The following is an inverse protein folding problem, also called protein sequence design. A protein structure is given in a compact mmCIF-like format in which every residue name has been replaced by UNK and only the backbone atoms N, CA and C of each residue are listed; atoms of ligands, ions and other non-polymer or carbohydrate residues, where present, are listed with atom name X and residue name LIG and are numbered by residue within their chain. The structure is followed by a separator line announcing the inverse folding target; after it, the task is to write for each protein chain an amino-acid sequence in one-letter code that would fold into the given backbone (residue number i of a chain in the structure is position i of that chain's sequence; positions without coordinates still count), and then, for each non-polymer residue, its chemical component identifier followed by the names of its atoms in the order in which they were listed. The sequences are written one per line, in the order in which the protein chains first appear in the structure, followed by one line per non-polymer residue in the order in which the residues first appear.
data_IF_149272137175
#
_entry.id   IF_149272137175
#
_cell.length_a   1.000
_cell.length_b   1.000
_cell.length_c   1.000
_cell.angle_alpha   90.00
_cell.angle_beta   90.00
_cell.angle_gamma   90.00
#
_symmetry.space_group_name_H-M   'P 1'
#
loop_
_entity.id
_entity.type
_entity.pdbx_description
1 polymer ?
#
# COMPACT_ATOMS: atom_id res chain seq x y z
N UNK A 1 -25.19 -1.93 -31.26
CA UNK A 1 -25.38 -3.55 -31.83
C UNK A 1 -23.86 -3.45 -32.99
N UNK A 2 -22.74 -4.07 -32.77
CA UNK A 2 -22.67 -4.88 -31.71
C UNK A 2 -21.42 -5.28 -31.37
N UNK A 3 -20.89 -4.50 -30.48
CA UNK A 3 -19.74 -4.57 -29.42
C UNK A 3 -20.06 -4.63 -27.75
N UNK A 4 -21.44 -4.75 -27.51
CA UNK A 4 -21.64 -4.93 -26.09
C UNK A 4 -21.86 -5.77 -25.65
N UNK A 5 -21.43 -6.82 -26.45
CA UNK A 5 -21.83 -8.14 -25.49
C UNK A 5 -20.49 -8.80 -25.40
N UNK A 6 -19.27 -8.63 -25.49
CA UNK A 6 -18.39 -9.22 -25.07
C UNK A 6 -17.72 -8.74 -23.76
N UNK A 7 -18.24 -7.78 -23.27
CA UNK A 7 -17.18 -6.84 -22.62
C UNK A 7 -18.29 -7.22 -21.32
N UNK A 8 -19.67 -7.10 -21.83
CA UNK A 8 -20.60 -7.91 -20.60
C UNK A 8 -20.20 -9.38 -20.05
N UNK A 9 -19.94 -10.19 -20.92
CA UNK A 9 -19.39 -11.47 -20.39
C UNK A 9 -18.35 -11.68 -20.12
N UNK A 10 -17.42 -10.88 -19.95
CA UNK A 10 -15.79 -10.64 -19.03
C UNK A 10 -16.53 -9.94 -18.03
N UNK A 11 -17.10 -9.06 -17.99
CA UNK A 11 -17.50 -8.62 -16.79
C UNK A 11 -18.33 -9.40 -15.67
N UNK A 12 -19.22 -10.35 -16.29
CA UNK A 12 -19.99 -11.34 -15.80
C UNK A 12 -19.18 -12.77 -15.25
N UNK A 13 -18.14 -12.92 -15.86
CA UNK A 13 -17.03 -13.51 -15.47
C UNK A 13 -16.20 -13.42 -13.93
N UNK A 14 -15.84 -11.93 -14.34
CA UNK A 14 -15.02 -11.52 -12.67
C UNK A 14 -16.29 -11.38 -11.54
N UNK A 15 -17.81 -11.06 -11.78
CA UNK A 15 -18.64 -11.35 -10.85
C UNK A 15 -18.88 -12.32 -10.14
N UNK A 16 -18.60 -13.46 -11.03
CA UNK A 16 -19.40 -14.69 -10.77
C UNK A 16 -18.10 -15.98 -10.23
N UNK A 17 -17.26 -15.23 -9.78
CA UNK A 17 -16.10 -16.12 -8.96
C UNK A 17 -15.84 -17.49 -9.70
N UNK A 18 -15.71 -17.52 -10.78
CA UNK A 18 -15.27 -18.64 -11.24
C UNK A 18 -13.78 -19.08 -10.49
N UNK A 19 -13.98 -20.59 -10.12
CA UNK A 19 -12.58 -20.48 -9.12
C UNK A 19 -11.75 -21.27 -10.17
N UNK A 20 -10.91 -20.62 -10.50
CA UNK A 20 -9.59 -20.67 -11.32
C UNK A 20 -8.66 -21.54 -10.53
N UNK A 21 -8.76 -22.91 -10.73
CA UNK A 21 -7.54 -23.78 -9.40
C UNK A 21 -6.33 -23.28 -9.28
N UNK A 22 -6.43 -23.26 -7.90
CA UNK A 22 -4.79 -22.84 -7.49
C UNK A 22 -3.50 -23.32 -8.56
N UNK A 23 -3.27 -22.49 -8.93
CA UNK A 23 -2.26 -22.78 -10.13
C UNK A 23 -0.61 -21.78 -9.56
N UNK A 24 -0.32 -22.77 -8.74
CA UNK A 24 1.23 -22.14 -8.35
C UNK A 24 2.27 -21.97 -9.51
N UNK A 25 1.96 -21.05 -10.07
CA UNK A 25 2.66 -20.97 -11.32
C UNK A 25 3.90 -19.74 -11.47
N UNK A 26 4.65 -19.99 -9.89
CA UNK A 26 5.86 -19.05 -9.91
C UNK A 26 6.70 -19.59 -9.76
N UNK A 27 7.77 -20.03 -10.31
CA UNK A 27 9.18 -20.77 -10.82
C UNK A 27 10.14 -19.94 -9.20
N UNK A 28 11.13 -20.78 -8.63
CA UNK A 28 12.17 -20.04 -7.91
C UNK A 28 12.80 -19.31 -8.69
N UNK A 29 12.43 -17.70 -7.79
CA UNK A 29 13.13 -16.50 -8.04
C UNK A 29 12.59 -16.15 -9.63
N UNK A 30 11.25 -15.41 -9.56
CA UNK A 30 9.84 -14.95 -10.83
C UNK A 30 10.61 -13.78 -11.65
N UNK A 31 11.28 -12.85 -10.37
CA UNK A 31 11.87 -11.54 -10.71
C UNK A 31 13.00 -11.38 -10.82
N UNK A 32 13.87 -12.12 -10.97
CA UNK A 32 15.37 -12.71 -11.60
C UNK A 32 15.75 -11.84 -12.67
N UNK A 33 16.19 -11.07 -12.71
CA UNK A 33 16.77 -9.67 -13.53
C UNK A 33 16.01 -8.96 -14.05
N UNK A 34 14.92 -8.69 -12.67
CA UNK A 34 14.34 -7.17 -12.87
C UNK A 34 14.77 -6.05 -11.92
N UNK A 35 14.69 -5.01 -11.95
CA UNK A 35 14.76 -4.08 -10.96
C UNK A 35 14.06 -3.25 -10.78
N UNK A 36 13.91 -3.51 -9.19
CA UNK A 36 13.03 -2.48 -9.15
C UNK A 36 13.15 -1.20 -8.12
N UNK A 37 12.32 -0.21 -7.46
CA UNK A 37 12.79 1.20 -6.46
C UNK A 37 11.21 0.97 -5.45
N UNK A 38 11.92 0.98 -4.43
CA UNK A 38 10.80 1.39 -3.02
C UNK A 38 10.93 2.52 -2.05
N UNK A 39 9.92 3.46 -2.42
CA UNK A 39 10.30 4.54 -1.59
C UNK A 39 9.99 4.46 -0.37
N UNK A 40 10.87 4.97 0.56
CA UNK A 40 10.21 4.85 1.83
C UNK A 40 10.42 3.65 2.94
N UNK A 41 11.60 2.52 2.52
CA UNK A 41 11.18 1.47 2.11
C UNK A 41 12.32 0.83 3.65
N UNK A 42 12.91 1.50 4.19
CA UNK A 42 13.44 1.66 6.29
C UNK A 42 12.57 1.07 6.70
N UNK A 43 11.10 0.57 6.67
CA UNK A 43 10.38 -0.13 7.66
C UNK A 43 8.94 -0.18 6.89
N UNK A 44 8.03 -0.46 7.80
CA UNK A 44 6.88 -0.62 7.56
C UNK A 44 6.71 -1.45 6.22
N UNK A 45 5.22 -1.10 5.35
CA UNK A 45 4.74 -1.90 4.60
C UNK A 45 5.89 -1.49 3.27
N UNK A 46 6.67 -0.76 2.97
CA UNK A 46 7.46 -0.16 1.96
C UNK A 46 9.00 -1.40 2.57
N UNK A 47 9.23 -1.98 3.32
CA UNK A 47 10.42 -2.92 3.72
C UNK A 47 9.74 -4.23 3.87
N UNK A 48 8.45 -4.59 3.97
CA UNK A 48 7.83 -5.63 3.35
C UNK A 48 7.81 -5.92 2.20
N UNK A 49 7.23 -4.81 1.45
CA UNK A 49 7.43 -4.95 -0.46
C UNK A 49 8.72 -5.03 -1.19
N UNK A 50 10.12 -4.02 -0.45
CA UNK A 50 11.39 -4.75 -0.50
C UNK A 50 11.54 -6.02 -0.96
N UNK A 51 11.41 -6.60 0.91
CA UNK A 51 11.94 -7.97 1.06
C UNK A 51 11.22 -8.75 -0.12
N UNK A 52 9.76 -9.07 0.08
CA UNK A 52 9.26 -9.95 -0.82
C UNK A 52 9.77 -9.65 -2.50
N UNK A 53 9.84 -8.52 -2.40
CA UNK A 53 10.17 -8.54 -4.36
C UNK A 53 12.20 -9.06 -4.39
N UNK A 54 12.78 -8.98 -2.91
CA UNK A 54 13.61 -10.04 -3.11
C UNK A 54 14.02 -11.06 -3.19
N UNK A 55 13.12 -11.89 -2.32
CA UNK A 55 12.42 -13.18 -2.27
C UNK A 55 12.23 -13.64 -3.39
N UNK A 56 11.74 -12.78 -4.38
CA UNK A 56 10.78 -13.36 -5.72
C UNK A 56 12.16 -13.29 -6.95
N UNK A 57 13.62 -12.30 -6.10
CA UNK A 57 14.69 -12.77 -7.05
C UNK A 57 14.71 -11.46 -7.51
N UNK A 58 14.39 -10.34 -7.42
CA UNK A 58 14.64 -8.88 -8.15
C UNK A 58 16.10 -8.01 -7.26
N UNK A 59 16.44 -7.15 -8.12
CA UNK A 59 17.25 -6.23 -7.43
C UNK A 59 16.56 -5.14 -7.28
N UNK A 60 16.81 -4.89 -6.00
CA UNK A 60 15.86 -3.83 -5.31
C UNK A 60 16.68 -2.51 -4.94
N UNK A 61 16.04 -1.40 -5.46
CA UNK A 61 16.79 0.09 -4.30
C UNK A 61 15.48 0.20 -3.36
N UNK A 62 16.15 0.29 -2.18
CA UNK A 62 15.77 0.87 -0.55
C UNK A 62 16.00 2.08 -0.50
N UNK A 63 15.05 3.05 -0.97
CA UNK A 63 15.26 4.28 -0.37
C UNK A 63 14.75 4.87 0.92
N UNK A 64 15.23 6.00 1.04
CA UNK A 64 14.36 6.98 2.69
C UNK A 64 16.02 7.41 3.29
N UNK A 65 15.36 8.20 4.47
CA UNK A 65 16.32 9.16 4.57
C UNK A 65 17.52 7.92 6.17
N UNK A 66 16.56 6.81 6.57
CA UNK A 66 17.39 6.76 8.04
C UNK A 66 18.81 5.98 7.28
N UNK A 67 19.85 6.25 7.97
CA UNK A 67 20.85 5.90 7.63
C UNK A 67 21.74 4.85 9.19
N UNK A 68 22.18 3.94 9.37
CA UNK A 68 22.91 3.59 10.11
C UNK A 68 23.58 4.35 10.87
N UNK A 69 24.05 4.85 11.92
CA UNK A 69 24.28 5.83 13.46
C UNK A 69 23.59 7.33 12.88
N UNK A 70 22.67 7.58 11.94
CA UNK A 70 21.75 8.35 12.09
C UNK A 70 20.70 8.81 13.28
N UNK A 71 20.67 9.88 13.75
CA UNK A 71 19.78 10.23 15.12
C UNK A 71 18.81 9.86 14.59
N UNK A 72 17.89 9.73 13.63
CA UNK A 72 16.76 9.35 13.49
C UNK A 72 15.81 8.47 14.26
N UNK A 73 15.65 8.75 15.35
CA UNK A 73 14.56 7.69 16.55
C UNK A 73 14.39 5.86 16.09
N UNK A 74 14.77 5.82 16.44
CA UNK A 74 14.22 3.92 16.68
C UNK A 74 13.01 3.81 17.22
N UNK A 75 11.69 4.35 16.63
CA UNK A 75 10.41 4.00 17.19
C UNK A 75 10.38 2.32 16.70
N UNK A 76 10.54 1.16 18.07
CA UNK A 76 9.88 0.21 18.01
C UNK A 76 11.69 -1.02 18.27
N UNK A 77 10.95 -1.78 18.99
CA UNK A 77 11.71 -2.88 19.13
C UNK A 77 12.82 -3.89 18.26
N UNK A 78 13.09 -3.58 17.12
CA UNK A 78 14.02 -4.05 16.47
C UNK A 78 15.01 -3.23 16.45
N UNK A 79 16.33 -3.39 16.14
CA UNK A 79 17.47 -3.10 16.66
C UNK A 79 18.00 -2.30 14.91
N UNK A 80 17.25 -2.51 14.09
CA UNK A 80 18.09 -1.65 12.96
C UNK A 80 16.77 -1.78 11.75
N UNK A 81 16.16 -0.14 11.94
CA UNK A 81 15.00 0.24 11.06
C UNK A 81 15.84 1.39 9.86
N UNK A 82 16.77 0.81 8.89
CA UNK A 82 17.71 1.60 8.60
C UNK A 82 17.37 0.98 6.93
N UNK A 83 17.42 1.69 5.76
CA UNK A 83 18.11 1.71 4.49
C UNK A 83 18.94 0.41 4.39
N UNK A 84 19.99 0.37 4.81
CA UNK A 84 20.86 -0.49 4.83
C UNK A 84 20.44 -2.20 5.59
N UNK A 85 19.84 -2.21 6.29
CA UNK A 85 19.24 -3.05 6.85
C UNK A 85 18.54 -3.72 6.18
N UNK A 86 17.26 -3.05 5.60
CA UNK A 86 16.48 -3.49 4.85
C UNK A 86 16.48 -4.13 3.55
N UNK A 87 18.04 -3.36 2.64
CA UNK A 87 19.04 -3.52 1.68
C UNK A 87 19.61 -5.10 2.17
N UNK A 88 20.10 -5.11 3.01
CA UNK A 88 20.90 -6.65 3.59
C UNK A 88 20.10 -7.80 3.74
N UNK A 89 18.48 -7.53 4.17
CA UNK A 89 17.61 -8.38 4.25
C UNK A 89 17.10 -8.72 2.92
N UNK A 90 16.86 -7.90 2.10
CA UNK A 90 16.61 -8.58 0.42
C UNK A 90 17.65 -9.47 0.32
N UNK A 91 18.79 -8.91 0.18
CA UNK A 91 19.30 -9.69 -0.09
C UNK A 91 19.91 -10.88 0.56
N UNK A 92 19.49 -11.35 1.85
CA UNK A 92 19.35 -12.71 2.60
C UNK A 92 18.08 -13.10 2.51
N UNK A 93 16.90 -12.69 1.41
CA UNK A 93 16.03 -13.05 1.26
C UNK A 93 16.34 -14.06 -0.47
N UNK A 94 16.91 -13.71 -1.08
CA UNK A 94 17.46 -14.33 -1.92
C UNK A 94 17.46 -13.14 -3.68
N UNK A 95 17.07 -12.15 -3.30
CA UNK A 95 17.65 -10.73 -4.58
C UNK A 95 18.80 -10.44 -4.28
N UNK A 96 19.07 -8.95 -4.44
CA UNK A 96 19.91 -8.38 -4.71
C UNK A 96 19.58 -7.05 -4.38
N UNK A 97 20.06 -5.95 -2.81
CA UNK A 97 19.60 -5.32 -2.42
C UNK A 97 20.88 -3.82 -2.50
N UNK A 98 20.18 -2.95 -2.59
CA UNK A 98 20.80 -1.77 -2.76
C UNK A 98 20.19 -0.76 -1.72
N UNK A 99 20.98 0.30 -1.38
CA UNK A 99 20.14 1.33 -0.47
C UNK A 99 20.92 2.84 -1.16
N UNK A 100 19.83 3.77 -1.37
CA UNK A 100 20.08 5.09 -1.56
C UNK A 100 19.34 5.96 -0.94
N UNK A 101 20.16 6.79 -0.10
CA UNK A 101 19.62 7.79 0.94
C UNK A 101 18.94 9.18 0.43
N UNK A 102 17.63 8.95 0.22
CA UNK A 102 16.94 9.93 -0.47
C UNK A 102 15.81 10.84 0.69
N UNK A 103 15.76 11.84 0.49
CA UNK A 103 14.88 12.57 0.97
C UNK A 103 13.63 12.65 0.06
N UNK A 104 12.55 12.01 0.33
CA UNK A 104 11.47 12.12 -0.41
C UNK A 104 10.81 13.86 -0.15
N UNK A 105 11.13 14.23 0.16
CA UNK A 105 10.47 15.71 0.19
C UNK A 105 11.40 17.01 -0.21
N UNK A 106 12.08 16.30 -0.77
CA UNK A 106 13.44 17.00 -2.02
C UNK A 106 13.37 16.43 -2.76
N UNK A 107 12.93 17.27 -4.00
CA UNK A 107 13.04 16.78 -5.80
C UNK A 107 14.11 16.71 -6.10
N UNK A 108 15.07 17.75 -5.48
CA UNK A 108 16.46 16.97 -6.03
C UNK A 108 17.21 15.54 -5.45
N UNK A 109 16.93 15.69 -4.23
CA UNK A 109 17.56 14.20 -3.80
C UNK A 109 16.22 12.97 -4.16
N UNK A 110 15.29 13.20 -4.90
CA UNK A 110 14.45 12.07 -5.82
C UNK A 110 15.35 11.86 -7.01
N UNK A 111 15.44 13.24 -7.59
CA UNK A 111 16.92 13.37 -8.99
C UNK A 111 17.63 12.17 -9.33
N UNK A 112 18.59 13.03 -7.94
CA UNK A 112 19.84 12.38 -7.93
C UNK A 112 19.88 10.82 -7.37
N UNK A 113 18.77 10.33 -6.58
CA UNK A 113 18.64 8.85 -6.69
C UNK A 113 18.25 8.29 -7.97
N UNK A 114 17.43 8.57 -9.17
CA UNK A 114 17.36 8.19 -10.03
C UNK A 114 18.24 8.64 -11.03
N UNK A 115 19.04 9.24 -10.85
CA UNK A 115 20.07 9.32 -11.83
C UNK A 115 21.41 8.53 -11.36
N UNK A 116 21.45 8.05 -10.09
CA UNK A 116 22.06 6.81 -9.65
C UNK A 116 21.73 5.59 -10.52
N UNK A 117 20.26 5.25 -10.35
CA UNK A 117 19.61 3.89 -10.84
C UNK A 117 20.35 3.88 -12.07
N UNK A 118 20.11 5.37 -12.64
CA UNK A 118 20.34 5.18 -14.39
C UNK A 118 21.48 4.96 -14.68
N UNK A 119 22.58 5.35 -14.08
CA UNK A 119 23.83 5.05 -13.96
C UNK A 119 24.21 3.93 -14.04
N UNK A 120 23.52 2.77 -13.13
CA UNK A 120 23.66 1.65 -12.71
C UNK A 120 23.12 0.81 -13.40
N UNK A 121 22.06 0.76 -14.12
CA UNK A 121 20.82 0.05 -14.44
C UNK A 121 20.65 0.32 -16.05
N UNK A 122 20.60 -0.50 -16.81
CA UNK A 122 19.66 -0.93 -18.19
C UNK A 122 18.50 0.35 -18.19
N UNK A 123 17.78 0.23 -16.84
CA UNK A 123 16.38 0.93 -16.96
C UNK A 123 16.06 -0.13 -15.40
N UNK A 124 14.35 0.59 -15.10
CA UNK A 124 13.82 0.24 -14.08
C UNK A 124 12.25 -0.57 -14.38
N UNK A 125 12.33 -1.91 -14.02
CA UNK A 125 10.86 -2.80 -14.01
C UNK A 125 9.72 -2.32 -13.18
N UNK A 126 9.81 -2.09 -12.00
CA UNK A 126 9.02 -1.70 -10.89
C UNK A 126 9.67 -0.54 -10.24
N UNK A 127 8.41 0.28 -10.02
CA UNK A 127 8.57 1.32 -8.92
C UNK A 127 7.44 1.36 -8.09
N UNK A 128 7.73 1.19 -6.52
CA UNK A 128 6.47 0.94 -5.56
C UNK A 128 6.85 2.41 -4.89
N UNK A 129 5.69 3.73 -4.92
CA UNK A 129 5.73 4.64 -4.26
C UNK A 129 5.32 4.06 -2.58
N UNK A 130 5.93 4.18 -2.17
CA UNK A 130 5.67 4.02 -0.75
C UNK A 130 5.67 5.24 0.45
N UNK A 131 6.46 5.84 0.18
CA UNK A 131 7.06 6.69 1.07
C UNK A 131 6.20 8.03 1.57
N UNK A 132 5.99 7.64 2.70
CA UNK A 132 4.88 8.76 3.24
C UNK A 132 5.29 9.46 4.60
N UNK A 133 4.73 10.53 5.05
CA UNK A 133 5.55 11.12 6.40
C UNK A 133 4.30 11.32 7.55
N UNK A 134 4.00 11.21 8.26
CA UNK A 134 3.63 11.31 9.73
C UNK A 134 4.69 11.52 10.52
N UNK A 135 6.20 12.73 10.33
CA UNK A 135 7.02 12.92 11.00
C UNK A 135 5.76 13.71 12.25
N UNK A 136 6.65 14.04 13.34
CA UNK A 136 6.59 15.26 13.98
C UNK A 136 4.66 15.27 14.53
N UNK A 137 4.00 14.44 14.28
CA UNK A 137 2.63 14.29 14.45
C UNK A 137 2.27 14.73 16.45
N UNK A 138 3.16 14.26 17.14
CA UNK A 138 3.97 14.74 18.77
C UNK A 138 3.27 16.72 18.57
N UNK A 139 3.90 17.14 17.48
CA UNK A 139 4.37 18.40 18.09
C UNK A 139 2.86 19.14 17.23
N UNK A 140 2.13 18.41 16.54
CA UNK A 140 0.47 18.88 16.38
C UNK A 140 -0.21 19.35 17.76
N UNK A 141 -1.17 19.83 17.38
CA UNK A 141 -1.94 20.19 18.94
C UNK A 141 -2.68 19.29 19.06
N UNK A 142 -3.69 18.83 20.27
CA UNK A 142 -3.98 18.18 21.05
C UNK A 142 -5.10 17.61 19.51
N UNK A 143 -5.12 16.51 20.02
CA UNK A 143 -5.89 15.42 18.63
C UNK A 143 -5.19 14.63 17.65
N UNK A 144 -3.71 14.60 17.17
CA UNK A 144 -3.08 14.18 16.03
C UNK A 144 -3.81 13.81 14.52
N UNK A 145 -3.70 12.95 14.05
CA UNK A 145 -4.38 12.55 12.83
C UNK A 145 -5.51 12.70 12.76
N UNK A 146 -6.35 12.72 13.83
CA UNK A 146 -8.35 13.34 14.31
C UNK A 146 -8.74 14.67 14.74
N UNK A 147 -7.51 15.57 14.84
CA UNK A 147 -7.64 16.92 15.07
C UNK A 147 -8.61 17.27 14.30
N UNK A 148 -9.58 18.02 14.30
CA UNK A 148 -10.35 18.83 13.31
C UNK A 148 -9.14 19.70 12.31
N UNK A 149 -9.62 19.95 10.95
CA UNK A 149 -8.47 20.01 9.99
C UNK A 149 -8.17 21.94 10.14
N UNK A 150 -9.06 22.74 10.85
CA UNK A 150 -8.97 23.63 11.09
C UNK A 150 -8.06 23.81 12.50
N UNK A 151 -7.99 23.08 13.33
CA UNK A 151 -6.55 23.02 14.34
C UNK A 151 -5.52 22.71 13.83
N UNK A 152 -5.45 21.63 12.98
CA UNK A 152 -4.28 20.80 12.30
C UNK A 152 -3.47 21.85 12.15
N UNK A 153 -3.75 22.84 10.95
CA UNK A 153 -3.28 24.01 10.05
C UNK A 153 -2.49 23.31 9.04
N UNK A 154 -1.97 24.16 8.13
CA UNK A 154 -1.26 24.30 7.03
C UNK A 154 -0.22 22.87 6.97
N UNK A 155 0.65 23.21 8.41
CA UNK A 155 1.86 21.83 8.09
C UNK A 155 1.17 20.65 8.33
N UNK A 156 0.35 19.75 8.24
CA UNK A 156 -0.85 18.85 8.35
C UNK A 156 -0.45 18.51 6.81
N UNK A 157 -1.07 19.23 6.35
CA UNK A 157 -1.02 19.43 4.66
C UNK A 157 -0.12 19.02 4.41
N UNK A 158 1.09 20.19 4.39
CA UNK A 158 2.32 19.83 3.80
C UNK A 158 2.97 18.80 3.80
N UNK A 159 3.18 18.51 5.10
CA UNK A 159 3.83 17.20 5.33
C UNK A 159 3.29 15.57 4.59
N UNK A 160 1.50 15.94 4.73
CA UNK A 160 1.10 14.57 3.87
C UNK A 160 1.23 14.67 2.47
N UNK A 161 1.01 16.27 1.76
CA UNK A 161 0.87 16.42 0.40
C UNK A 161 2.03 16.04 -0.12
N UNK A 162 3.54 16.57 0.47
CA UNK A 162 4.62 16.39 -0.06
C UNK A 162 5.72 15.58 0.02
N UNK A 163 5.30 14.63 0.57
CA UNK A 163 5.81 13.56 0.83
C UNK A 163 4.97 12.31 0.33
N UNK A 164 3.75 12.04 0.63
CA UNK A 164 2.78 11.19 0.50
C UNK A 164 1.80 11.33 -1.08
N UNK A 165 2.14 12.37 -2.23
CA UNK A 165 1.32 12.94 -3.01
C UNK A 165 2.35 13.35 -3.58
N UNK A 166 3.46 14.54 -3.86
CA UNK A 166 4.18 15.23 -4.59
C UNK A 166 5.30 13.76 -5.35
N UNK A 167 6.14 14.05 -4.04
CA UNK A 167 7.02 12.64 -3.64
C UNK A 167 6.57 11.60 -4.95
N UNK A 168 5.14 11.48 -5.02
CA UNK A 168 4.83 9.60 -6.05
C UNK A 168 4.46 10.14 -7.64
N UNK A 169 4.50 11.15 -7.59
CA UNK A 169 4.19 12.12 -8.77
C UNK A 169 5.51 12.09 -9.14
N UNK A 170 6.85 13.23 -8.55
CA UNK A 170 8.15 12.81 -9.46
C UNK A 170 8.82 11.93 -9.27
N UNK A 171 8.82 10.98 -8.30
CA UNK A 171 9.13 9.77 -8.68
C UNK A 171 8.70 9.14 -9.75
N UNK A 172 7.61 9.17 -10.17
CA UNK A 172 6.86 8.59 -11.27
C UNK A 172 7.51 9.23 -12.42
N UNK A 173 7.30 10.33 -12.43
CA UNK A 173 8.35 11.24 -13.61
C UNK A 173 9.82 10.98 -14.11
N UNK A 174 10.37 10.53 -12.76
CA UNK A 174 12.08 10.26 -13.38
C UNK A 174 12.05 8.89 -13.47
N UNK A 175 10.96 7.61 -12.64
CA UNK A 175 11.14 6.38 -13.26
C UNK A 175 10.77 6.34 -14.92
N UNK A 176 9.33 6.97 -15.10
CA UNK A 176 9.03 6.83 -16.67
C UNK A 176 10.29 6.49 -17.76
N UNK A 177 10.83 7.58 -17.98
CA UNK A 177 12.13 7.03 -18.60
C UNK A 177 12.31 5.79 -19.08
N UNK A 178 13.07 5.58 -17.71
CA UNK A 178 13.78 3.97 -17.33
C UNK A 178 13.10 2.88 -17.49
N UNK A 179 11.64 2.93 -17.37
CA UNK A 179 10.46 1.82 -17.53
C UNK A 179 10.48 1.77 -19.14
N UNK A 180 10.22 2.84 -19.50
CA UNK A 180 10.22 2.92 -21.51
C UNK A 180 11.54 2.39 -21.88
N UNK A 181 12.58 2.45 -21.40
CA UNK A 181 14.02 1.72 -21.62
C UNK A 181 13.78 -0.11 -21.61
N UNK A 182 13.17 -0.32 -20.43
CA UNK A 182 12.54 -1.68 -20.52
C UNK A 182 11.54 -2.30 -21.37
N UNK A 183 10.98 -1.53 -21.91
CA UNK A 183 9.95 -1.73 -22.73
C UNK A 183 8.70 -1.66 -22.00
N UNK A 184 8.59 -1.07 -20.88
CA UNK A 184 7.41 -1.36 -20.01
C UNK A 184 8.01 -1.77 -18.45
N UNK A 185 6.41 -1.98 -17.71
CA UNK A 185 6.89 -2.42 -16.02
C UNK A 185 5.30 -1.97 -15.90
N UNK A 186 5.80 -1.79 -14.04
CA UNK A 186 4.51 -2.17 -13.43
C UNK A 186 4.78 -0.57 -12.05
N UNK A 187 4.24 0.48 -11.74
CA UNK A 187 4.36 1.15 -10.97
C UNK A 187 2.87 0.80 -9.81
N UNK A 188 3.18 0.73 -8.49
CA UNK A 188 2.08 0.57 -7.11
C UNK A 188 2.48 1.71 -6.80
N UNK A 189 1.11 2.12 -6.79
CA UNK A 189 1.29 3.45 -5.83
C UNK A 189 0.53 3.07 -4.61
N UNK A 190 1.10 3.39 -3.26
CA UNK A 190 0.65 2.93 -1.97
C UNK A 190 -0.49 3.67 -1.68
N UNK A 191 -1.47 3.72 -1.70
CA UNK A 191 -2.30 4.39 -1.02
C UNK A 191 -3.20 3.72 0.25
N UNK A 192 -4.57 4.23 0.72
CA UNK A 192 -5.11 3.74 1.52
C UNK A 192 -6.97 4.06 1.38
N UNK A 193 -7.49 3.02 2.48
CA UNK A 193 -9.33 3.02 2.32
C UNK A 193 -9.47 4.88 2.55
N UNK A 194 -8.75 5.53 3.24
CA UNK A 194 -8.66 6.66 3.00
C UNK A 194 -9.28 7.88 1.93
N UNK A 195 -8.75 7.15 0.71
CA UNK A 195 -8.57 7.56 -0.62
C UNK A 195 -10.03 7.98 -1.21
N UNK A 196 -10.72 7.00 -0.61
CA UNK A 196 -11.92 6.28 -0.58
C UNK A 196 -13.43 6.94 -0.11
N UNK A 197 -12.87 6.83 1.09
CA UNK A 197 -13.45 7.17 2.39
C UNK A 197 -13.27 8.36 3.35
N UNK A 198 -13.17 8.80 4.72
CA UNK A 198 -13.05 9.22 5.77
C UNK A 198 -12.72 8.58 6.91
N UNK A 199 -11.55 8.57 7.52
CA UNK A 199 -11.02 7.80 8.50
C UNK A 199 -10.16 8.68 9.23
N UNK A 200 -9.43 9.51 8.81
CA UNK A 200 -8.63 10.54 10.00
C UNK A 200 -8.59 11.81 9.94
N UNK A 201 -8.07 12.50 8.90
CA UNK A 201 -8.78 14.16 8.69
C UNK A 201 -8.54 14.38 6.90
N UNK A 202 -9.14 15.65 6.90
CA UNK A 202 -8.95 16.06 5.40
C UNK A 202 -7.80 15.83 4.66
N UNK A 203 -6.97 16.61 5.19
CA UNK A 203 -5.29 16.76 4.37
C UNK A 203 -4.98 14.63 4.04
N UNK A 204 -4.88 14.02 5.06
CA UNK A 204 -4.79 12.41 4.92
C UNK A 204 -5.78 11.53 3.79
N UNK A 205 -7.10 12.46 3.47
CA UNK A 205 -8.56 11.87 2.95
C UNK A 205 -7.69 12.41 1.65
N UNK A 206 -7.70 13.61 0.92
CA UNK A 206 -7.37 14.04 -0.17
C UNK A 206 -5.86 13.42 -0.45
N UNK A 207 -5.30 13.92 -0.01
CA UNK A 207 -3.77 13.10 -0.53
C UNK A 207 -3.96 11.91 -1.04
N UNK A 208 -4.77 10.88 -0.21
CA UNK A 208 -4.96 9.40 -0.35
C UNK A 208 -5.65 8.93 -1.88
N UNK A 209 -7.23 10.62 -1.85
CA UNK A 209 -7.36 10.20 -3.23
C UNK A 209 -7.00 10.84 -4.30
N UNK A 210 -6.16 11.85 -4.06
CA UNK A 210 -5.19 12.33 -5.07
C UNK A 210 -4.41 11.19 -5.61
N UNK A 211 -3.59 10.26 -4.85
CA UNK A 211 -3.05 9.39 -5.25
C UNK A 211 -3.66 8.28 -6.70
N UNK A 212 -4.92 8.46 -5.95
CA UNK A 212 -5.42 7.41 -6.23
C UNK A 212 -6.20 7.76 -7.38
N UNK A 213 -6.73 9.49 -7.69
CA UNK A 213 -6.94 9.90 -9.12
C UNK A 213 -5.44 10.04 -9.88
N UNK A 214 -4.25 10.61 -9.36
CA UNK A 214 -2.89 10.09 -10.00
C UNK A 214 -2.72 8.98 -10.91
N UNK A 215 -2.71 7.79 -9.93
CA UNK A 215 -2.84 6.23 -10.38
C UNK A 215 -3.44 6.25 -12.15
N UNK A 216 -5.16 6.56 -11.96
CA UNK A 216 -5.64 6.57 -12.95
C UNK A 216 -5.82 7.13 -14.23
N UNK A 217 -4.65 8.63 -14.07
CA UNK A 217 -4.67 9.65 -15.14
C UNK A 217 -3.20 8.71 -15.81
N UNK A 218 -2.32 8.74 -14.75
CA UNK A 218 -1.13 8.02 -15.34
C UNK A 218 -1.12 7.05 -16.09
N UNK A 219 -2.54 5.83 -16.22
CA UNK A 219 -2.73 4.22 -16.77
C UNK A 219 -2.50 4.88 -18.02
N UNK A 220 -3.50 6.25 -17.98
CA UNK A 220 -3.77 6.56 -19.83
C UNK A 220 -2.66 7.15 -20.47
N UNK A 221 -1.84 7.88 -20.17
CA UNK A 221 -0.78 8.41 -20.34
C UNK A 221 0.32 7.41 -21.01
N UNK A 222 0.41 5.92 -19.76
CA UNK A 222 1.34 5.07 -19.97
C UNK A 222 1.02 3.67 -20.74
N UNK A 223 -0.65 3.67 -21.12
CA UNK A 223 -0.64 2.81 -22.01
C UNK A 223 0.13 2.42 -23.14
N UNK A 224 0.49 3.15 -24.11
CA UNK A 224 1.31 2.94 -25.53
C UNK A 224 2.81 2.88 -24.56
N UNK A 225 3.34 2.48 -24.07
CA UNK A 225 4.49 2.51 -23.12
C UNK A 225 4.42 1.15 -22.49
N UNK A 226 3.33 0.42 -22.26
CA UNK A 226 3.39 -0.82 -21.80
C UNK A 226 3.66 -0.79 -20.12
N UNK A 227 3.59 0.35 -19.63
CA UNK A 227 3.46 0.78 -18.43
C UNK A 227 2.18 0.65 -17.69
N UNK A 228 2.18 -0.41 -16.30
CA UNK A 228 0.81 0.08 -16.32
C UNK A 228 0.94 0.06 -14.29
N UNK A 229 -0.29 0.68 -14.23
CA UNK A 229 -0.19 1.42 -12.85
C UNK A 229 -1.35 1.30 -11.82
N UNK A 230 -1.06 0.74 -10.52
CA UNK A 230 -2.23 0.53 -9.89
C UNK A 230 -2.29 1.22 -8.26
N UNK A 231 -3.81 1.72 -7.82
CA UNK A 231 -3.48 1.89 -6.41
C UNK A 231 -3.45 0.91 -5.69
N UNK A 232 -2.63 0.76 -4.50
CA UNK A 232 -2.41 -0.37 -3.70
C UNK A 232 -3.23 0.10 -2.22
N UNK A 233 -4.20 -1.02 -1.81
CA UNK A 233 -4.78 -0.91 -0.46
C UNK A 233 -4.42 -1.80 0.17
N UNK A 234 -3.52 -1.10 1.37
CA UNK A 234 -3.39 -2.56 2.49
C UNK A 234 -4.32 -2.27 3.72
N UNK A 235 -4.47 -3.49 4.12
CA UNK A 235 -5.40 -3.64 5.10
C UNK A 235 -4.87 -2.90 6.55
N UNK A 236 -5.03 -3.22 7.76
CA UNK A 236 -4.79 -2.73 8.64
C UNK A 236 -3.16 -3.48 9.02
N UNK A 237 -2.00 -2.85 8.93
CA UNK A 237 -0.95 -3.52 9.26
C UNK A 237 -0.47 -3.16 9.82
N UNK A 238 0.41 -4.08 10.78
CA UNK A 238 1.23 -4.47 11.58
C UNK A 238 2.81 -4.04 11.80
N UNK A 239 2.57 -2.50 11.63
CA UNK A 239 3.88 -2.03 10.97
C UNK A 239 4.58 -1.61 12.34
N UNK A 240 6.12 -1.74 12.16
CA UNK A 240 6.67 -1.44 13.51
C UNK A 240 6.28 -0.16 14.28
N UNK A 241 5.78 1.29 13.77
CA UNK A 241 5.00 2.11 14.76
C UNK A 241 3.12 1.96 15.03
N UNK A 242 3.15 0.58 14.72
CA UNK A 242 1.64 0.52 14.54
C UNK A 242 1.62 -0.22 16.11
N UNK A 243 2.98 -1.79 16.21
CA UNK A 243 2.98 -2.18 17.44
C UNK A 243 3.41 -1.46 18.67
N UNK A 244 4.41 -0.04 18.27
CA UNK A 244 4.93 0.56 19.14
C UNK A 244 4.05 1.16 19.55
N UNK A 245 2.88 1.53 19.09
CA UNK A 245 1.67 2.10 19.71
C UNK A 245 0.77 1.44 20.55
N UNK A 246 0.60 0.08 20.12
CA UNK A 246 0.30 -0.60 20.67
C UNK A 246 0.71 -0.81 22.59
N UNK A 247 1.90 -1.44 22.49
CA UNK A 247 3.07 -1.57 23.24
C UNK A 247 2.00 -0.31 24.52
N UNK A 248 2.48 0.77 23.70
CA UNK A 248 2.54 2.25 24.97
C UNK A 248 1.12 2.35 25.42
N UNK A 249 0.10 1.87 24.67
CA UNK A 249 -1.34 1.83 24.96
C UNK A 249 -1.84 2.99 24.24
N UNK A 250 -1.27 3.79 23.48
CA UNK A 250 -1.60 4.48 22.33
C UNK A 250 -2.33 4.15 21.23
N UNK A 251 -2.99 2.56 21.20
CA UNK A 251 -3.22 2.64 19.86
C UNK A 251 -4.31 2.19 19.55
N UNK A 252 -5.61 2.72 20.61
CA UNK A 252 -6.97 2.70 20.55
C UNK A 252 -7.39 3.96 20.17
N UNK A 253 -6.22 4.91 20.59
CA UNK A 253 -6.59 6.51 20.41
C UNK A 253 -6.31 6.77 19.36
N UNK A 254 -4.95 6.54 18.22
CA UNK A 254 -4.46 6.34 17.27
C UNK A 254 -5.20 5.66 16.26
N UNK A 255 -5.71 4.57 16.52
CA UNK A 255 -6.65 3.77 15.58
C UNK A 255 -8.20 3.83 15.40
N UNK A 256 -8.77 4.66 16.85
CA UNK A 256 -10.13 4.22 16.71
C UNK A 256 -10.93 3.23 17.52
N UNK A 257 -10.01 2.26 17.89
CA UNK A 257 -10.52 1.22 18.82
C UNK A 257 -10.15 0.10 17.44
N UNK A 258 -9.57 0.31 16.09
CA UNK A 258 -9.06 -1.10 15.55
C UNK A 258 -8.61 -2.59 16.21
N UNK A 259 -9.13 -3.53 16.17
CA UNK A 259 -7.80 -4.84 16.66
C UNK A 259 -6.90 -4.78 15.88
N UNK A 260 -5.54 -4.38 16.40
CA UNK A 260 -4.33 -4.94 15.30
C UNK A 260 -3.76 -6.34 15.17
N UNK A 261 -4.37 -7.26 16.12
CA UNK A 261 -3.85 -8.57 16.94
C UNK A 261 -4.31 -9.01 15.26
N UNK A 262 -5.35 -8.58 15.01
CA UNK A 262 -6.60 -9.47 13.56
C UNK A 262 -5.60 -8.45 12.11
N UNK A 263 -4.85 -7.75 12.08
CA UNK A 263 -3.87 -6.74 11.09
C UNK A 263 -3.10 -8.23 9.99
N UNK A 264 -2.73 -7.49 9.17
CA UNK A 264 -1.88 -8.09 8.30
C UNK A 264 -0.19 -7.45 8.91
N UNK A 265 0.69 -8.73 8.13
CA UNK A 265 2.04 -8.28 8.24
C UNK A 265 2.27 -7.53 6.66
N UNK A 266 3.55 -6.75 7.34
CA UNK A 266 3.95 -5.70 6.17
C UNK A 266 4.39 -6.68 4.51
N UNK A 267 4.72 -7.92 4.96
CA UNK A 267 5.17 -8.95 4.05
C UNK A 267 3.73 -9.23 2.92
N UNK A 268 2.48 -8.82 3.39
CA UNK A 268 1.16 -9.14 2.45
C UNK A 268 1.15 -8.44 1.80
N UNK A 269 1.10 -7.27 2.10
CA UNK A 269 1.86 -5.90 0.16
C UNK A 269 2.51 -6.42 -0.16
N UNK A 270 3.94 -6.97 0.04
CA UNK A 270 4.98 -7.13 -0.64
C UNK A 270 4.12 -8.56 -1.51
N UNK A 271 4.07 -9.33 -0.88
CA UNK A 271 3.02 -10.52 -2.02
C UNK A 271 2.14 -10.17 -3.13
N UNK A 272 1.82 -9.08 -2.38
CA UNK A 272 0.34 -8.80 -3.81
C UNK A 272 1.42 -7.75 -4.71
N UNK A 273 2.26 -7.48 -4.18
CA UNK A 273 3.48 -6.18 -4.95
C UNK A 273 3.75 -7.38 -6.49
N UNK A 274 4.46 -9.05 -5.73
CA UNK A 274 5.03 -9.24 -6.33
C UNK A 274 3.96 -10.32 -7.48
N UNK A 275 2.35 -10.40 -6.99
CA UNK A 275 1.72 -11.49 -7.63
C UNK A 275 1.26 -10.51 -9.01
N UNK A 276 1.14 -8.83 -8.51
CA UNK A 276 1.19 -7.75 -9.61
C UNK A 276 2.08 -8.12 -10.46
N UNK A 277 3.18 -7.98 -10.46
CA UNK A 277 4.28 -8.00 -11.20
C UNK A 277 4.62 -9.12 -12.18
N UNK A 278 4.06 -10.28 -11.50
CA UNK A 278 4.15 -11.45 -12.57
C UNK A 278 2.62 -11.79 -12.95
N UNK A 279 1.85 -11.22 -12.79
CA UNK A 279 0.47 -11.02 -13.45
C UNK A 279 0.53 -11.34 -14.89
N UNK A 280 -0.22 -11.84 -15.68
CA UNK A 280 0.11 -11.93 -17.29
C UNK A 280 -0.25 -10.80 -17.52
N UNK A 281 0.43 -10.35 -18.52
CA UNK A 281 -0.16 -8.85 -19.42
C UNK A 281 -1.55 -8.14 -19.29
N UNK A 282 -2.44 -9.18 -20.16
CA UNK A 282 -3.88 -8.78 -20.06
C UNK A 282 -4.24 -8.62 -19.19
N UNK A 283 -4.29 -9.41 -17.90
CA UNK A 283 -4.41 -9.33 -16.79
C UNK A 283 -4.24 -7.82 -15.83
N UNK A 284 -2.88 -7.68 -16.10
CA UNK A 284 -2.22 -6.55 -15.19
C UNK A 284 -2.61 -5.23 -16.12
N UNK A 285 -3.10 -5.04 -17.27
CA UNK A 285 -3.08 -4.27 -18.34
C UNK A 285 -5.15 -3.69 -17.97
N UNK A 286 -6.10 -4.80 -17.78
CA UNK A 286 -6.86 -4.35 -16.74
C UNK A 286 -7.23 -4.25 -15.66
N UNK A 287 -5.93 -4.12 -14.61
CA UNK A 287 -6.06 -3.61 -13.33
C UNK A 287 -5.44 -2.30 -13.83
N UNK A 288 -4.79 -2.00 -14.38
CA UNK A 288 -4.36 -0.45 -14.47
C UNK A 288 -5.26 0.71 -14.51
N UNK A 289 -4.71 1.33 -13.68
CA UNK A 289 -5.43 2.69 -13.64
C UNK A 289 -6.70 2.31 -12.47
N UNK A 290 -6.45 1.23 -11.44
CA UNK A 290 -7.91 0.96 -10.41
C UNK A 290 -7.32 0.91 -8.69
N UNK A 291 -8.03 0.90 -8.21
CA UNK A 291 -7.76 0.43 -6.83
C UNK A 291 -7.88 -1.08 -6.68
N UNK A 292 -6.76 -1.51 -5.87
CA UNK A 292 -6.80 -3.10 -5.82
C UNK A 292 -6.28 -2.77 -4.22
N UNK A 293 -6.93 -4.09 -3.30
CA UNK A 293 -7.08 -4.12 -2.15
C UNK A 293 -6.06 -5.77 -1.99
N UNK A 294 -5.02 -5.38 -1.16
CA UNK A 294 -4.28 -6.15 -0.50
C UNK A 294 -5.16 -7.91 -0.65
N UNK A 295 -5.95 -7.76 0.38
CA UNK A 295 -6.70 -9.20 0.72
C UNK A 295 -7.56 -9.71 -0.71
N UNK A 296 -7.52 -8.89 -1.40
CA UNK A 296 -8.70 -9.48 -2.35
C UNK A 296 -7.76 -9.83 -3.51
N UNK A 297 -6.61 -9.13 -4.00
CA UNK A 297 -5.34 -9.35 -4.82
C UNK A 297 -5.25 -10.88 -4.10
N UNK A 298 -4.99 -11.37 -2.77
CA UNK A 298 -4.68 -12.44 -2.31
C UNK A 298 -5.50 -13.81 -2.93
N UNK A 299 -7.04 -12.92 -2.08
CA UNK A 299 -7.86 -14.31 -3.07
C UNK A 299 -7.90 -14.85 -4.71
N UNK A 300 -7.57 -13.45 -5.21
CA UNK A 300 -7.55 -13.51 -6.84
C UNK A 300 -6.07 -13.86 -7.03
N UNK A 301 -5.15 -14.32 -6.62
CA UNK A 301 -3.77 -14.49 -7.12
C UNK A 301 -3.70 -16.16 -6.47
N UNK A 302 -4.07 -16.28 -5.02
CA UNK A 302 -3.84 -17.07 -4.15
C UNK A 302 -2.66 -17.28 -3.51
N UNK A 303 -2.78 -16.24 -2.62
CA UNK A 303 -1.05 -16.18 -1.83
C UNK A 303 -1.92 -15.75 -0.63
N UNK A 304 -0.99 -16.20 0.60
CA UNK A 304 -1.69 -16.27 1.75
C UNK A 304 -0.91 -14.93 2.88
N UNK A 305 -1.25 -14.25 3.74
CA UNK A 305 0.15 -13.68 4.84
C UNK A 305 0.59 -14.18 5.33
N UNK A 306 1.94 -14.35 6.19
CA UNK A 306 2.53 -14.81 6.86
C UNK A 306 1.60 -15.88 7.89
N UNK A 307 2.32 -16.95 8.69
CA UNK A 307 1.76 -18.20 9.41
C UNK A 307 0.25 -18.56 8.42
N UNK A 308 0.84 -18.34 7.06
CA UNK A 308 -0.84 -19.29 6.24
C UNK A 308 -2.24 -18.31 6.80
N UNK A 309 -2.07 -17.01 6.66
CA UNK A 309 -3.44 -16.44 7.24
C UNK A 309 -4.02 -15.64 5.97
N UNK A 310 -5.13 -15.34 6.03
CA UNK A 310 -5.86 -14.55 5.16
C UNK A 310 -6.58 -13.71 5.36
N UNK A 311 -6.32 -12.51 5.95
CA UNK A 311 -6.91 -10.85 5.84
C UNK A 311 -7.83 -10.93 5.40
N UNK A 312 -8.93 -10.59 6.21
CA UNK A 312 -10.16 -10.07 5.60
C UNK A 312 -10.49 -8.60 4.47
N UNK A 313 -10.79 -8.70 3.69
CA UNK A 313 -10.70 -7.26 3.10
C UNK A 313 -11.58 -6.40 3.67
N UNK A 314 -10.80 -5.23 3.47
CA UNK A 314 -11.39 -3.94 4.35
C UNK A 314 -12.61 -3.83 3.51
N UNK A 315 -13.68 -3.87 2.87
CA UNK A 315 -14.63 -4.04 2.10
C UNK A 315 -15.31 -4.89 2.44
N UNK A 316 -14.76 -6.46 3.48
CA UNK A 316 -16.07 -7.28 3.53
C UNK A 316 -16.88 -7.20 4.87
N UNK A 317 -17.72 -7.46 5.02
CA UNK A 317 -18.71 -7.40 6.58
C UNK A 317 -17.55 -8.04 7.75
N UNK A 318 -16.76 -9.34 7.05
CA UNK A 318 -15.96 -9.77 8.31
C UNK A 318 -15.03 -9.01 8.83
N UNK A 319 -14.32 -7.94 7.78
CA UNK A 319 -13.56 -7.27 8.63
C UNK A 319 -14.69 -5.81 9.24
N UNK A 320 -15.79 -5.37 8.61
CA UNK A 320 -16.29 -4.20 8.78
C UNK A 320 -17.08 -4.11 10.22
N UNK A 321 -17.84 -5.24 10.77
CA UNK A 321 -18.82 -5.80 11.89
C UNK A 321 -17.94 -5.84 12.83
N UNK A 322 -16.58 -6.72 13.08
CA UNK A 322 -16.01 -6.98 14.13
C UNK A 322 -15.37 -5.50 14.58
N UNK A 323 -14.69 -4.70 13.35
CA UNK A 323 -13.70 -3.95 13.49
C UNK A 323 -14.53 -2.40 14.18
N UNK A 324 -15.95 -1.92 13.49
CA UNK A 324 -16.38 -0.89 13.58
C UNK A 324 -17.75 -1.07 14.35
N UNK A 325 -18.49 -1.72 13.83
CA UNK A 325 -19.90 -2.18 14.20
C UNK A 325 -19.78 -2.42 15.42
N UNK A 326 -19.38 -3.54 15.72
CA UNK A 326 -19.89 -4.90 16.94
C UNK A 326 -19.04 -4.13 17.79
N UNK A 327 -17.79 -3.23 18.06
CA UNK A 327 -17.94 -2.48 19.26
C UNK A 327 -18.91 -1.43 19.48
N UNK A 328 -18.75 -0.69 18.76
CA UNK A 328 -19.99 0.52 18.92
C UNK A 328 -21.12 -0.10 19.49
N UNK A 329 -21.67 -0.89 18.82
CA UNK A 329 -22.66 -1.43 19.46
C UNK A 329 -22.73 -2.02 21.19
N UNK A 330 -21.42 -2.67 21.16
CA UNK A 330 -21.09 -2.86 22.72
C UNK A 330 -20.94 -1.82 23.69
N UNK A 331 -20.23 -0.68 23.05
CA UNK A 331 -20.46 0.42 23.50
C UNK A 331 -21.69 1.53 23.84
N UNK A 332 -22.94 1.19 23.20
CA UNK A 332 -23.85 1.25 23.30
C UNK A 332 -24.97 0.25 24.29
N UNK A 333 -24.32 -0.08 24.71
CA UNK A 333 -25.11 -1.67 25.70
C UNK A 333 -25.92 -2.68 25.08
N UNK A 334 -25.69 -2.63 23.24
CA UNK A 334 -26.25 -3.50 22.45
C UNK A 334 -26.00 -4.80 22.30
N UNK A 335 -26.55 -5.96 23.05
CA UNK A 335 -25.67 -7.38 23.07
C UNK A 335 -25.09 -7.95 21.37
N UNK A 336 -24.21 -8.02 21.64
CA UNK A 336 -23.34 -8.65 20.42
C UNK A 336 -22.27 -9.92 21.13
N UNK A 337 -23.00 -10.82 20.87
CA UNK A 337 -22.23 -12.26 21.06
C UNK A 337 -21.03 -12.69 20.97
N UNK A 338 -20.23 -13.32 21.60
CA UNK A 338 -18.49 -13.39 21.34
C UNK A 338 -18.73 -14.36 19.79
N UNK A 339 -19.29 -15.45 19.94
CA UNK A 339 -19.42 -16.57 18.74
C UNK A 339 -19.93 -15.81 17.46
N UNK A 340 -20.47 -14.32 16.94
CA UNK A 340 -20.48 -13.52 16.34
C UNK A 340 -19.62 -12.90 15.30
N UNK A 341 -18.49 -12.67 16.31
CA UNK A 341 -17.11 -12.16 15.74
C UNK A 341 -16.49 -13.48 14.72
N UNK A 342 -16.81 -14.68 15.06
CA UNK A 342 -16.33 -15.64 14.04
C UNK A 342 -16.93 -15.90 13.17
N UNK A 343 -17.93 -15.96 13.04
CA UNK A 343 -19.32 -16.14 12.60
C UNK A 343 -19.72 -15.19 11.09
N UNK A 344 -18.77 -14.06 10.96
CA UNK A 344 -19.52 -12.97 10.07
C UNK A 344 -19.33 -13.68 8.57
N UNK A 345 -19.72 -13.63 7.88
CA UNK A 345 -19.91 -14.03 6.46
C UNK A 345 -18.84 -12.98 5.49
N UNK A 346 -18.31 -13.62 4.09
CA UNK A 346 -17.01 -12.87 3.84
C UNK A 346 -17.77 -11.72 2.66
N UNK A 347 -18.70 -11.36 3.09
CA UNK A 347 -19.68 -10.38 2.10
C UNK A 347 -18.77 -9.34 1.68
N UNK A 348 -18.47 -8.87 0.30
CA UNK A 348 -17.55 -7.46 0.10
C UNK A 348 -18.73 -6.88 -0.16
N UNK A 349 -18.36 -5.52 0.44
CA UNK A 349 -19.34 -4.09 -0.19
C UNK A 349 -19.24 -3.42 -1.15
N UNK A 350 -19.97 -3.19 -2.26
CA UNK A 350 -20.05 -2.71 -3.42
C UNK A 350 -19.12 -1.34 -2.84
N UNK A 351 -17.85 -0.46 -3.67
CA UNK A 351 -17.46 0.73 -3.39
C UNK A 351 -17.77 1.81 -3.66
N UNK A 352 -19.56 1.84 -3.84
CA UNK A 352 -20.35 2.64 -4.05
C UNK A 352 -20.94 2.93 -2.67
N UNK A 353 -20.85 1.90 -1.66
CA UNK A 353 -21.15 2.25 -0.04
C UNK A 353 -20.21 2.90 0.61
N UNK A 354 -18.99 2.63 0.01
CA UNK A 354 -18.04 3.69 1.02
C UNK A 354 -17.67 5.20 0.36
N UNK A 355 -18.50 5.50 -0.55
CA UNK A 355 -17.92 6.94 -1.58
C UNK A 355 -19.31 7.58 -1.42
N UNK A 356 -20.68 7.30 -0.66
CA UNK A 356 -21.39 8.10 0.02
C UNK A 356 -20.78 8.48 0.88
N UNK A 357 -21.08 10.10 1.01
CA UNK A 357 -20.86 10.90 2.63
C UNK A 357 -21.66 10.46 3.64
N UNK A 358 -21.30 11.07 4.72
CA UNK A 358 -22.18 10.29 5.87
C UNK A 358 -23.88 10.32 5.69
N UNK A 359 -24.14 9.61 6.40
CA UNK A 359 -25.92 9.61 6.03
C UNK A 359 -26.67 11.07 6.01
N UNK A 360 -27.79 11.31 4.95
CA UNK A 360 -27.77 12.91 4.94
C UNK A 360 -28.65 13.15 6.67
N UNK A 361 -29.19 12.03 7.42
CA UNK A 361 -29.60 12.26 8.17
C UNK A 361 -29.29 12.04 9.70
N UNK A 362 -28.46 12.40 10.24
CA UNK A 362 -28.47 12.68 11.82
C UNK A 362 -28.18 13.74 12.12
N UNK A 363 -29.49 14.80 12.15
CA UNK A 363 -29.67 15.82 12.75
C UNK A 363 -29.58 15.95 14.12
#
# INVERSE_FOLDING_TARGET
HAQSGTEMHALLALLLGASAGSASVVGPAPLRGKVALVTGASRGIGRGIAIELGRAGAEVYVTGRSLRGSRARPAAACDDLTIERTAEEVSEAGGVGRFIRCDHADDASVSEAFARIAQEQPGLDILVNNAFSSDNLNDLQQGGLRAPFWVQGARMWDMVHNVGLRSHYVCSCEAVPLMMRRGGGLMVQVSSFGGSSYIFNVAYGVAKGAVDRLTRDMSIELRPHAINTVSLYPGLVRTERNLQLQREGMWDAESGGLDLDKGETPSFSGRATVALACAPPDMLRALSGSVQVVAELAEQFGFDDEGATRPASIRSLRFLLPQYVFPDMRKQGLPVPGWLDERVPDVKLPWAVFKGGPPQDIA
#
